data_IF_848881362121
#
_entry.id   IF_848881362121
#
_cell.length_a   1.000
_cell.length_b   1.000
_cell.length_c   1.000
_cell.angle_alpha   90.00
_cell.angle_beta   90.00
_cell.angle_gamma   90.00
#
_symmetry.space_group_name_H-M   'P 1'
#
loop_
_entity.id
_entity.type
_entity.pdbx_description
1 polymer ?
#
# COMPACT_ATOMS: atom_id res chain seq x y z
N UNK A 1 16.59 9.61 5.78
CA UNK A 1 15.86 10.01 4.47
C UNK A 1 15.80 11.53 4.37
N UNK A 2 15.96 12.16 3.10
CA UNK A 2 15.96 13.64 3.32
C UNK A 2 14.76 14.53 2.96
N UNK A 3 13.80 15.53 3.00
CA UNK A 3 12.95 16.01 2.61
C UNK A 3 12.67 15.72 0.81
N UNK A 4 13.86 16.27 0.47
CA UNK A 4 13.96 15.94 -1.61
C UNK A 4 13.69 14.77 -1.57
N UNK A 5 14.56 13.65 -1.62
CA UNK A 5 14.69 12.21 -1.68
C UNK A 5 13.14 11.30 -1.35
N UNK A 6 12.08 12.00 -0.96
CA UNK A 6 10.73 10.97 -0.91
C UNK A 6 9.79 11.82 -1.89
N UNK A 7 9.94 12.64 -2.89
CA UNK A 7 9.64 13.07 -3.85
C UNK A 7 10.08 12.29 -5.05
N UNK A 8 11.87 12.69 -5.13
CA UNK A 8 12.50 11.89 -6.18
C UNK A 8 12.30 10.30 -5.88
N UNK A 9 11.58 10.32 -6.89
CA UNK A 9 10.92 7.95 -7.08
C UNK A 9 11.48 7.97 -8.43
N UNK A 10 11.63 8.85 -9.51
CA UNK A 10 11.55 8.33 -10.87
C UNK A 10 12.57 6.99 -11.01
N UNK A 11 13.53 6.63 -10.75
CA UNK A 11 14.83 5.85 -10.65
C UNK A 11 13.98 4.76 -9.64
N UNK A 12 12.83 4.90 -9.12
CA UNK A 12 12.35 3.72 -8.22
C UNK A 12 10.83 3.42 -9.45
N UNK A 13 10.49 4.18 -10.24
CA UNK A 13 9.33 3.93 -10.54
C UNK A 13 9.40 2.31 -11.77
N UNK A 14 8.60 1.45 -11.76
CA UNK A 14 8.52 0.35 -12.81
C UNK A 14 8.19 0.90 -13.66
N UNK A 15 8.60 0.18 -15.21
CA UNK A 15 8.98 0.56 -16.36
C UNK A 15 9.73 -0.12 -17.00
N UNK A 16 9.71 -0.27 -18.82
CA UNK A 16 10.09 -1.12 -19.48
C UNK A 16 11.33 -0.58 -19.40
N UNK A 17 12.30 0.36 -19.12
CA UNK A 17 14.01 0.75 -18.83
C UNK A 17 14.38 0.40 -17.17
N UNK A 18 13.22 0.54 -16.09
CA UNK A 18 13.39 -0.14 -14.94
C UNK A 18 12.71 -1.00 -14.32
N UNK A 19 12.68 -2.44 -14.95
CA UNK A 19 11.55 -3.39 -14.77
C UNK A 19 11.70 -3.76 -13.39
N UNK A 20 10.21 -4.16 -12.66
CA UNK A 20 10.38 -4.88 -11.32
C UNK A 20 11.32 -5.82 -11.18
N UNK A 21 11.79 -5.61 -9.74
CA UNK A 21 12.36 -7.24 -9.50
C UNK A 21 11.78 -8.12 -9.67
N UNK A 22 12.70 -9.40 -10.39
CA UNK A 22 12.24 -10.31 -11.25
C UNK A 22 11.67 -11.43 -10.07
N UNK A 23 10.09 -11.25 -9.54
CA UNK A 23 9.85 -11.85 -8.41
C UNK A 23 9.93 -13.64 -8.50
N UNK A 24 10.43 -13.92 -9.63
CA UNK A 24 10.84 -15.33 -9.75
C UNK A 24 11.79 -16.24 -8.81
N UNK A 25 12.56 -14.79 -8.72
CA UNK A 25 13.68 -15.31 -7.84
C UNK A 25 13.32 -14.64 -6.31
N UNK A 26 12.31 -14.50 -5.92
CA UNK A 26 11.71 -14.81 -4.02
C UNK A 26 12.08 -13.90 -3.92
N UNK A 27 12.71 -12.44 -4.19
CA UNK A 27 12.89 -11.80 -3.06
C UNK A 27 12.43 -9.75 -3.24
N UNK A 28 11.69 -9.73 -2.05
CA UNK A 28 11.34 -8.10 -2.37
C UNK A 28 12.18 -7.49 -2.35
N UNK A 29 12.10 -6.33 -3.11
CA UNK A 29 13.46 -5.13 -2.88
C UNK A 29 12.42 -4.29 -2.03
N UNK A 30 13.04 -3.86 -0.74
CA UNK A 30 12.52 -3.22 -0.03
C UNK A 30 13.01 -1.96 -0.03
N UNK A 31 14.00 -1.80 -0.46
CA UNK A 31 13.91 -0.19 -0.41
C UNK A 31 13.63 0.69 -1.92
N UNK A 32 13.44 0.10 -2.49
CA UNK A 32 12.37 0.46 -4.16
C UNK A 32 11.11 0.51 -3.31
N UNK A 33 10.41 -0.55 -2.72
CA UNK A 33 8.96 -0.46 -2.35
C UNK A 33 8.91 0.60 -1.08
N UNK A 34 10.16 1.13 -0.56
CA UNK A 34 9.92 1.46 0.77
C UNK A 34 9.55 3.31 0.37
N UNK A 35 10.42 3.50 -1.14
CA UNK A 35 10.42 4.83 -1.39
C UNK A 35 9.36 4.80 -2.12
N UNK A 36 8.61 4.23 -3.11
CA UNK A 36 7.32 4.17 -3.45
C UNK A 36 6.07 4.37 -2.22
N UNK A 37 6.49 3.91 -1.63
CA UNK A 37 5.45 3.82 -0.09
C UNK A 37 5.16 5.07 0.25
N UNK A 38 6.69 5.62 0.77
CA UNK A 38 7.12 6.58 1.33
C UNK A 38 6.28 8.51 0.60
N UNK A 39 6.68 7.63 -0.78
CA UNK A 39 5.98 8.63 -1.84
C UNK A 39 4.57 9.20 -1.54
N UNK A 40 4.04 8.04 -2.34
CA UNK A 40 2.58 7.77 -1.49
C UNK A 40 2.26 8.58 -0.11
N UNK A 41 2.38 8.23 0.85
CA UNK A 41 1.95 8.81 1.78
C UNK A 41 2.44 11.02 1.89
N UNK A 42 3.51 10.82 1.29
CA UNK A 42 4.22 12.21 1.74
C UNK A 42 3.35 12.80 0.94
N UNK A 43 3.02 12.64 -0.21
CA UNK A 43 1.29 13.57 -1.24
C UNK A 43 0.13 13.08 -0.43
N UNK A 44 -0.19 12.60 -0.20
CA UNK A 44 -1.58 12.05 0.61
C UNK A 44 -0.79 13.20 1.97
N UNK A 45 -0.06 13.28 3.03
CA UNK A 45 -0.08 14.39 3.50
C UNK A 45 0.00 15.82 3.64
N UNK A 46 0.78 16.05 2.53
CA UNK A 46 0.58 16.86 1.63
C UNK A 46 -0.40 17.83 1.45
N UNK A 47 -1.52 16.96 0.69
CA UNK A 47 -2.44 17.73 0.15
C UNK A 47 -4.03 17.94 1.24
N UNK A 48 -3.55 16.58 2.47
CA UNK A 48 -4.32 16.95 3.63
C UNK A 48 -4.25 18.14 4.64
N UNK A 49 -3.09 18.33 4.37
CA UNK A 49 -2.44 19.73 5.41
C UNK A 49 -2.14 21.02 4.56
N UNK A 50 -2.41 21.11 4.02
CA UNK A 50 -2.33 21.93 2.50
C UNK A 50 -0.99 22.28 2.91
N UNK A 51 0.05 21.70 2.49
CA UNK A 51 1.49 21.97 2.71
C UNK A 51 2.50 21.29 1.68
N UNK A 52 3.41 22.22 1.38
CA UNK A 52 4.55 22.28 0.03
C UNK A 52 5.76 20.84 0.39
N UNK A 53 6.59 20.66 -0.37
CA UNK A 53 7.60 19.96 -0.30
C UNK A 53 8.64 20.52 0.44
N UNK A 54 8.67 21.96 0.47
CA UNK A 54 9.59 21.97 2.01
C UNK A 54 9.20 21.35 3.28
N UNK A 55 7.76 21.56 3.61
CA UNK A 55 7.26 21.50 4.85
C UNK A 55 7.19 20.24 5.41
N UNK A 56 7.64 19.04 4.52
CA UNK A 56 7.88 17.59 4.13
C UNK A 56 9.11 16.95 5.73
N UNK A 57 10.15 18.15 6.09
CA UNK A 57 10.59 17.89 7.16
C UNK A 57 9.62 17.61 8.42
N UNK A 58 8.41 17.89 8.84
CA UNK A 58 7.07 17.72 9.50
C UNK A 58 6.56 16.22 9.89
N UNK A 59 6.71 15.87 8.32
CA UNK A 59 6.65 14.19 7.98
C UNK A 59 7.62 13.09 8.91
N UNK A 60 8.84 13.57 8.35
CA UNK A 60 10.02 12.81 8.67
C UNK A 60 10.66 12.84 10.49
N UNK A 61 9.91 13.88 11.04
CA UNK A 61 10.11 13.93 12.94
C UNK A 61 8.84 13.03 13.29
N UNK A 62 8.20 12.44 12.83
CA UNK A 62 7.25 11.66 13.02
C UNK A 62 7.40 10.20 13.13
N UNK A 63 7.00 9.41 14.57
CA UNK A 63 7.33 8.17 14.64
C UNK A 63 7.16 7.29 13.22
N UNK A 64 8.42 6.21 13.19
CA UNK A 64 8.08 5.17 12.11
C UNK A 64 7.34 4.21 12.65
N UNK A 65 6.90 2.83 11.10
CA UNK A 65 5.92 2.44 11.55
C UNK A 65 6.25 1.35 12.37
N UNK A 66 7.75 0.64 12.62
CA UNK A 66 8.27 0.32 13.11
C UNK A 66 8.13 0.85 14.86
N UNK A 67 8.23 2.22 15.29
CA UNK A 67 8.87 2.53 16.38
C UNK A 67 6.77 2.80 16.84
N UNK A 68 5.74 2.67 16.28
CA UNK A 68 4.21 2.79 16.79
C UNK A 68 4.12 1.57 16.66
N UNK A 69 4.69 0.49 16.27
CA UNK A 69 3.93 -1.22 16.57
C UNK A 69 4.67 -1.88 17.77
N UNK A 70 5.85 -1.17 17.87
CA UNK A 70 6.69 -2.21 18.72
C UNK A 70 6.76 -3.27 19.24
N UNK A 71 5.35 -2.99 20.03
CA UNK A 71 4.81 -4.08 21.30
C UNK A 71 3.87 -5.23 19.73
N UNK A 72 3.17 -4.84 18.93
CA UNK A 72 3.32 -5.86 18.52
C UNK A 72 3.71 -7.06 17.49
N UNK A 73 4.85 -5.72 16.65
CA UNK A 73 6.20 -6.66 16.03
C UNK A 73 6.75 -7.55 16.77
N UNK A 74 6.77 -7.40 18.06
CA UNK A 74 7.68 -8.18 19.04
C UNK A 74 6.80 -9.19 19.48
N UNK A 75 5.17 -9.36 19.45
CA UNK A 75 4.37 -10.82 19.32
C UNK A 75 4.35 -11.22 18.31
N UNK A 76 4.44 -10.73 16.95
CA UNK A 76 4.25 -11.52 15.75
C UNK A 76 5.22 -11.47 14.83
N UNK A 77 6.63 -10.57 15.20
CA UNK A 77 7.06 -10.33 13.88
C UNK A 77 7.92 -11.92 13.24
N UNK A 78 7.80 -12.80 14.66
CA UNK A 78 8.07 -14.11 14.41
C UNK A 78 7.36 -14.86 12.91
N UNK A 79 6.38 -14.42 12.59
CA UNK A 79 5.35 -14.95 11.70
C UNK A 79 5.19 -14.43 10.47
N UNK A 80 5.93 -13.15 10.18
CA UNK A 80 6.50 -12.49 8.85
C UNK A 80 7.56 -12.58 8.51
N UNK A 81 7.91 -12.67 7.16
CA UNK A 81 9.13 -13.12 6.56
C UNK A 81 9.84 -11.67 6.86
N UNK A 82 11.20 -11.98 6.73
CA UNK A 82 12.34 -11.20 7.37
C UNK A 82 12.17 -9.95 6.05
N UNK A 83 12.25 -10.13 4.96
CA UNK A 83 12.48 -9.11 3.46
C UNK A 83 10.97 -7.79 4.02
N UNK A 84 9.13 -8.27 4.27
CA UNK A 84 8.60 -7.80 4.51
C UNK A 84 8.30 -7.11 5.99
N UNK A 85 9.20 -7.73 6.69
CA UNK A 85 9.71 -7.16 8.39
C UNK A 85 10.58 -5.58 7.97
N UNK A 86 11.73 -5.99 7.36
CA UNK A 86 12.61 -4.81 6.52
C UNK A 86 11.96 -3.74 5.82
N UNK A 87 10.89 -4.06 4.93
CA UNK A 87 10.17 -2.82 4.41
C UNK A 87 9.32 -2.51 5.36
N UNK A 88 8.62 -2.64 6.35
CA UNK A 88 7.76 -2.30 7.88
C UNK A 88 8.40 -1.39 8.62
N UNK A 89 10.17 -1.59 8.70
CA UNK A 89 10.43 -0.96 9.30
C UNK A 89 11.07 0.46 8.60
N UNK A 90 11.08 0.49 7.21
CA UNK A 90 11.51 1.36 6.43
C UNK A 90 10.47 2.31 5.76
N UNK A 91 9.07 1.87 5.99
CA UNK A 91 8.13 3.24 5.52
C UNK A 91 7.86 3.90 7.02
N UNK A 92 7.46 4.83 6.44
CA UNK A 92 6.42 6.08 7.13
C UNK A 92 5.14 5.42 7.66
N UNK A 93 4.71 5.62 8.87
CA UNK A 93 2.70 5.39 8.74
C UNK A 93 2.47 6.19 8.45
N UNK A 94 0.79 5.84 7.36
CA UNK A 94 0.28 7.22 7.48
C UNK A 94 -0.52 7.75 8.83
N UNK A 95 -0.91 8.84 8.57
CA UNK A 95 -1.51 9.99 10.16
C UNK A 95 -2.14 9.38 10.91
N UNK A 96 -1.18 8.70 11.95
CA UNK A 96 -1.97 7.71 12.74
C UNK A 96 -2.08 8.71 14.16
N UNK A 97 -0.89 9.58 13.75
CA UNK A 97 -1.09 10.75 14.96
C UNK A 97 -2.11 11.51 16.12
N UNK A 98 -3.41 11.51 15.37
CA UNK A 98 -4.47 11.95 14.99
C UNK A 98 -5.73 11.47 15.36
N UNK A 99 -5.63 9.80 15.11
CA UNK A 99 -6.67 9.16 15.33
C UNK A 99 -7.91 9.61 14.00
N UNK A 100 -7.47 10.02 13.03
CA UNK A 100 -8.27 10.38 12.10
C UNK A 100 -8.45 8.94 10.89
N UNK A 101 -9.69 8.71 11.16
CA UNK A 101 -10.11 7.09 10.67
C UNK A 101 -10.21 6.99 9.71
N UNK A 102 -9.92 8.25 8.37
CA UNK A 102 -9.95 8.84 7.27
C UNK A 102 -8.54 8.35 6.57
N UNK A 103 -7.57 8.18 7.56
CA UNK A 103 -6.30 8.65 6.81
C UNK A 103 -5.79 7.81 5.83
N UNK A 104 -6.26 7.89 4.59
CA UNK A 104 -5.93 6.76 3.53
C UNK A 104 -4.63 6.80 2.44
N UNK A 105 -3.96 6.00 2.09
CA UNK A 105 -3.17 5.80 1.60
C UNK A 105 -2.99 6.12 0.06
N UNK A 106 -3.88 5.80 -0.47
CA UNK A 106 -4.22 5.37 -2.10
C UNK A 106 -5.69 5.46 -2.33
N UNK A 107 -6.16 5.70 -3.41
CA UNK A 107 -8.07 5.89 -3.41
C UNK A 107 -8.60 4.51 -3.17
N UNK A 108 -7.67 3.30 -3.28
CA UNK A 108 -8.22 1.76 -3.07
C UNK A 108 -7.73 1.27 -1.62
N UNK A 109 -6.71 1.94 -1.02
CA UNK A 109 -6.64 1.34 0.33
C UNK A 109 -6.32 2.40 1.19
N UNK A 110 -6.63 1.86 2.74
CA UNK A 110 -6.45 3.24 3.68
C UNK A 110 -4.69 2.78 4.07
N UNK A 111 -4.58 2.17 4.85
CA UNK A 111 -3.43 2.07 5.28
C UNK A 111 -2.59 0.82 5.38
N UNK A 112 -1.01 0.65 5.88
CA UNK A 112 -0.56 -0.85 6.10
C UNK A 112 -1.43 -0.65 7.08
N UNK A 113 -1.79 -2.60 7.45
CA UNK A 113 -2.34 -2.89 8.57
C UNK A 113 -1.18 -3.25 9.64
N UNK A 114 -1.95 -2.80 11.07
CA UNK A 114 -1.43 -3.09 12.12
C UNK A 114 -0.62 -4.36 12.32
N UNK A 115 0.18 -4.85 12.73
CA UNK A 115 1.00 -5.98 12.95
C UNK A 115 0.02 -7.55 13.30
N UNK A 116 -1.12 -6.76 14.24
CA UNK A 116 -2.01 -8.18 14.29
C UNK A 116 -3.18 -8.58 13.31
N UNK A 117 -3.27 -7.25 12.72
CA UNK A 117 -4.08 -7.32 11.45
C UNK A 117 -3.18 -7.93 10.41
N UNK A 118 -2.22 -7.71 9.89
CA UNK A 118 -0.91 -8.44 9.11
C UNK A 118 -2.21 -9.82 9.05
N UNK A 119 -1.71 -10.37 9.96
CA UNK A 119 -2.08 -12.00 10.48
C UNK A 119 -2.66 -12.35 11.22
N UNK A 120 -4.24 -11.63 10.59
CA UNK A 120 -5.38 -11.87 10.96
C UNK A 120 -5.41 -12.79 12.48
N UNK A 121 -5.33 -12.12 13.31
CA UNK A 121 -5.31 -13.01 14.90
C UNK A 121 -6.34 -12.94 15.31
N UNK A 122 -7.40 -12.13 14.96
CA UNK A 122 -8.91 -12.15 15.21
C UNK A 122 -9.54 -13.00 14.33
N UNK A 123 -9.26 -13.15 13.25
CA UNK A 123 -10.01 -14.11 12.22
C UNK A 123 -11.24 -13.37 11.54
N UNK A 124 -10.39 -12.04 11.42
CA UNK A 124 -11.78 -11.01 10.50
C UNK A 124 -11.63 -11.07 9.02
N UNK A 125 -10.45 -11.70 8.34
CA UNK A 125 -10.04 -11.45 6.87
C UNK A 125 -10.66 -13.00 6.49
N UNK A 126 -11.30 -13.63 5.35
CA UNK A 126 -11.92 -14.90 5.18
C UNK A 126 -10.53 -15.86 4.47
N UNK A 127 -9.29 -14.90 4.54
CA UNK A 127 -7.92 -15.78 4.47
C UNK A 127 -7.78 -16.73 5.10
N UNK A 128 -7.89 -18.07 5.42
CA UNK A 128 -7.31 -19.05 6.05
C UNK A 128 -5.99 -18.83 6.42
N UNK A 129 -5.30 -18.30 6.92
CA UNK A 129 -4.02 -18.23 7.18
C UNK A 129 -3.09 -19.67 7.74
N UNK A 130 -4.32 -20.27 8.33
CA UNK A 130 -3.99 -21.93 8.51
C UNK A 130 -4.09 -23.22 7.91
N UNK A 131 -4.64 -22.86 6.51
CA UNK A 131 -4.87 -23.95 5.20
C UNK A 131 -3.95 -24.24 4.52
N UNK A 132 -2.77 -22.28 4.35
CA UNK A 132 -2.01 -22.67 3.26
C UNK A 132 -0.75 -21.94 4.15
N UNK A 133 0.86 -22.61 3.84
CA UNK A 133 1.85 -22.80 4.98
C UNK A 133 2.77 -22.56 3.89
N UNK A 134 4.05 -21.41 3.83
CA UNK A 134 4.90 -21.60 3.22
C UNK A 134 5.87 -22.83 3.40
N UNK A 135 7.24 -23.50 2.93
CA UNK A 135 8.05 -23.88 2.97
C UNK A 135 8.58 -23.73 4.62
N UNK A 136 8.78 -22.44 5.24
CA UNK A 136 8.88 -22.36 6.29
C UNK A 136 8.59 -22.77 7.79
N UNK A 137 7.14 -23.18 7.26
CA UNK A 137 5.57 -22.91 8.10
C UNK A 137 5.58 -21.58 8.67
N UNK A 138 5.28 -20.71 7.98
CA UNK A 138 4.74 -19.07 8.49
C UNK A 138 3.56 -19.26 7.42
N UNK A 139 2.30 -18.76 8.09
CA UNK A 139 1.38 -18.20 7.04
C UNK A 139 1.60 -18.10 5.50
N UNK A 140 1.10 -18.95 4.82
CA UNK A 140 1.45 -18.09 3.20
C UNK A 140 1.03 -16.24 2.97
N UNK A 141 -0.16 -16.41 3.34
CA UNK A 141 -0.78 -14.95 3.28
C UNK A 141 -1.06 -14.12 4.53
N UNK A 142 -0.36 -12.76 4.07
CA UNK A 142 -0.89 -11.74 4.91
C UNK A 142 -1.89 -10.57 4.49
N UNK A 143 -2.70 -10.03 5.45
CA UNK A 143 -3.48 -8.88 4.89
C UNK A 143 -1.89 -7.83 5.01
N UNK A 144 -1.80 -6.86 3.38
CA UNK A 144 -0.61 -5.88 3.56
C UNK A 144 -1.44 -4.81 4.20
N UNK A 145 -2.88 -3.96 3.18
CA UNK A 145 -3.49 -2.88 3.13
C UNK A 145 -4.58 -3.24 3.00
N UNK A 146 -5.27 -2.46 4.08
CA UNK A 146 -6.51 -2.87 3.96
C UNK A 146 -7.33 -2.12 3.19
N UNK A 147 -8.48 -2.48 2.24
CA UNK A 147 -9.49 -1.56 1.19
C UNK A 147 -10.02 -0.51 2.27
N UNK A 148 -10.59 0.34 0.89
CA UNK A 148 -11.00 1.43 1.81
C UNK A 148 -13.26 1.19 1.56
N UNK A 149 -13.26 1.00 2.81
CA UNK A 149 -14.29 0.11 2.91
C UNK A 149 -15.76 0.30 1.98
N UNK A 150 -15.95 2.11 1.79
CA UNK A 150 -16.88 2.24 0.82
C UNK A 150 -16.78 1.46 -1.21
N UNK A 151 -15.81 0.61 -1.22
CA UNK A 151 -15.45 0.24 -2.23
C UNK A 151 -15.93 -1.17 -2.62
N UNK A 152 -16.84 -2.07 -1.09
CA UNK A 152 -16.69 -3.44 -1.12
C UNK A 152 -17.89 -4.02 0.10
N UNK A 153 -17.74 -3.18 1.38
CA UNK A 153 -18.76 -3.72 2.32
C UNK A 153 -17.57 -4.61 3.67
N UNK A 154 -17.27 -5.85 2.71
CA UNK A 154 -16.65 -6.64 3.24
C UNK A 154 -15.10 -7.11 2.98
N UNK A 155 -14.04 -6.13 3.07
CA UNK A 155 -12.90 -5.73 2.25
C UNK A 155 -11.73 -6.37 2.95
N UNK A 156 -11.04 -7.48 2.32
CA UNK A 156 -9.83 -7.91 2.18
C UNK A 156 -8.71 -6.38 2.12
N UNK A 157 -8.82 -6.61 0.85
CA UNK A 157 -7.40 -5.35 0.71
C UNK A 157 -6.59 -5.66 -0.51
N UNK A 158 -4.73 -5.18 -0.21
CA UNK A 158 -4.19 -5.93 -0.48
C UNK A 158 -3.25 -7.18 -0.30
N UNK A 159 -3.44 -8.75 -0.30
CA UNK A 159 -2.76 -9.55 0.17
C UNK A 159 -1.65 -9.81 0.07
N UNK A 160 -0.52 -10.11 1.00
CA UNK A 160 0.73 -10.33 -0.10
C UNK A 160 1.12 -12.10 0.54
N UNK A 161 1.67 -12.71 -0.63
CA UNK A 161 2.11 -14.03 -0.61
C UNK A 161 3.36 -14.13 0.25
N UNK A 162 3.20 -14.29 1.20
CA UNK A 162 5.35 -14.09 1.83
C UNK A 162 5.87 -15.86 0.91
N UNK A 163 5.41 -16.52 0.55
CA UNK A 163 6.20 -17.48 0.00
C UNK A 163 6.59 -17.21 -1.88
N UNK A 164 6.02 -16.48 -2.35
CA UNK A 164 6.51 -15.62 -3.47
C UNK A 164 7.10 -13.99 -3.67
N UNK A 165 6.55 -13.20 -2.72
CA UNK A 165 6.99 -12.63 -2.15
C UNK A 165 6.43 -11.20 -3.55
N UNK A 166 4.72 -11.87 -3.43
CA UNK A 166 3.94 -10.89 -4.54
C UNK A 166 3.01 -10.73 -3.79
N UNK A 167 1.78 -9.54 -3.94
CA UNK A 167 0.53 -9.21 -3.77
C UNK A 167 -0.16 -9.23 -4.85
N UNK A 168 -1.55 -9.34 -4.50
CA UNK A 168 -2.48 -9.37 -5.09
C UNK A 168 -3.74 -8.55 -4.31
N UNK A 169 -4.94 -7.67 -5.14
CA UNK A 169 -5.86 -6.60 -4.82
C UNK A 169 -7.24 -7.39 -4.40
N UNK A 170 -7.71 -7.60 -3.18
CA UNK A 170 -8.63 -8.11 -3.49
C UNK A 170 -9.95 -7.30 -2.99
N UNK A 171 -10.70 -6.69 -3.40
CA UNK A 171 -12.11 -5.64 -3.17
C UNK A 171 -12.89 -5.74 -2.54
N UNK A 172 -13.04 -7.17 -2.67
CA UNK A 172 -14.05 -7.51 -2.01
C UNK A 172 -13.97 -9.13 -1.27
N UNK A 173 -14.44 -9.63 -0.32
CA UNK A 173 -14.27 -11.01 0.44
C UNK A 173 -14.60 -12.03 -0.37
N UNK A 174 -15.69 -12.01 -1.57
CA UNK A 174 -16.68 -12.67 -2.38
C UNK A 174 -15.52 -13.14 -3.53
N UNK A 175 -14.68 -12.10 -4.14
CA UNK A 175 -13.60 -12.51 -4.71
C UNK A 175 -12.04 -12.97 -4.89
N UNK A 176 -12.47 -13.40 -3.53
CA UNK A 176 -11.43 -14.74 -2.74
C UNK A 176 -10.60 -15.39 -3.67
N UNK A 177 -11.51 -15.96 -4.18
CA UNK A 177 -11.52 -17.13 -5.00
C UNK A 177 -11.15 -17.15 -6.39
N UNK A 178 -11.14 -15.80 -6.89
CA UNK A 178 -10.76 -15.70 -8.37
C UNK A 178 -9.41 -15.06 -8.29
N UNK A 179 -8.64 -15.36 -6.78
CA UNK A 179 -7.37 -14.42 -6.49
C UNK A 179 -6.39 -15.80 -5.90
N UNK A 180 -6.83 -16.39 -5.11
CA UNK A 180 -6.58 -18.14 -4.18
C UNK A 180 -6.97 -18.77 -4.81
N UNK A 181 -6.53 -20.11 -4.80
CA UNK A 181 -5.10 -20.21 -4.86
C UNK A 181 -4.10 -19.58 -5.52
N UNK A 182 -2.80 -19.29 -5.62
CA UNK A 182 -2.51 -18.93 -6.34
C UNK A 182 -1.76 -19.24 -7.80
N UNK A 183 -1.62 -20.98 -7.26
CA UNK A 183 -1.35 -21.34 -8.64
C UNK A 183 -2.41 -21.16 -9.83
N UNK A 184 -3.78 -21.30 -9.67
CA UNK A 184 -4.44 -20.81 -10.32
C UNK A 184 -4.84 -19.78 -10.70
N UNK A 185 -4.33 -18.53 -10.32
CA UNK A 185 -4.54 -17.33 -10.37
C UNK A 185 -3.61 -16.69 -10.70
N UNK A 186 -2.22 -16.99 -10.82
CA UNK A 186 -1.17 -16.23 -10.59
C UNK A 186 -0.74 -14.86 -11.59
N UNK A 187 -1.49 -14.66 -12.75
CA UNK A 187 -1.47 -13.24 -13.60
C UNK A 187 -2.12 -12.37 -12.67
N UNK A 188 -3.01 -12.14 -11.43
CA UNK A 188 -3.49 -11.53 -10.61
C UNK A 188 -2.47 -11.28 -9.24
N UNK A 189 -1.47 -11.68 -9.25
CA UNK A 189 0.33 -11.58 -8.25
C UNK A 189 1.15 -11.06 -9.35
N UNK A 190 1.93 -9.89 -8.66
CA UNK A 190 2.69 -9.25 -8.88
C UNK A 190 3.26 -8.75 -8.00
N UNK A 191 4.73 -7.82 -8.54
CA UNK A 191 5.94 -7.30 -7.36
C UNK A 191 5.26 -6.11 -7.01
N UNK A 192 5.28 -6.13 -5.32
CA UNK A 192 4.89 -4.91 -4.49
C UNK A 192 5.23 -3.64 -5.55
N UNK A 193 6.29 -3.49 -5.88
CA UNK A 193 6.90 -2.24 -6.52
C UNK A 193 6.40 -2.09 -7.47
N UNK A 194 5.52 -3.26 -8.36
CA UNK A 194 5.00 -3.17 -9.47
C UNK A 194 3.39 -2.18 -9.30
N UNK A 195 2.69 -2.53 -8.47
CA UNK A 195 1.54 -2.17 -7.61
C UNK A 195 1.50 -0.76 -7.07
N UNK A 196 2.29 -0.24 -6.51
CA UNK A 196 2.85 0.94 -6.20
C UNK A 196 3.64 1.85 -7.28
N UNK A 197 3.75 1.01 -8.13
CA UNK A 197 4.21 2.44 -9.60
C UNK A 197 3.04 2.44 -10.10
N UNK A 198 2.06 1.68 -10.33
CA UNK A 198 1.11 1.73 -11.06
C UNK A 198 -0.02 2.81 -10.54
N UNK A 199 -0.25 2.91 -8.80
CA UNK A 199 -0.86 3.91 -8.93
C UNK A 199 -0.09 5.41 -8.49
N UNK A 200 1.09 5.15 -8.38
CA UNK A 200 2.02 6.37 -9.28
C UNK A 200 1.39 6.98 -10.20
N UNK A 201 1.23 6.14 -10.87
CA UNK A 201 1.79 6.18 -12.51
C UNK A 201 -0.36 7.05 -12.86
N UNK A 202 -1.11 6.46 -12.07
CA UNK A 202 -2.61 7.03 -12.05
C UNK A 202 -2.28 8.64 -11.47
N UNK A 203 -1.47 8.65 -10.21
CA UNK A 203 -1.41 10.31 -10.01
C UNK A 203 -0.58 10.92 -11.71
N UNK A 204 0.43 10.03 -11.93
CA UNK A 204 1.23 11.12 -13.03
C UNK A 204 0.21 11.80 -14.20
N UNK A 205 -0.63 10.88 -14.46
CA UNK A 205 -1.83 10.88 -15.66
C UNK A 205 -2.88 11.54 -15.52
N UNK A 206 -2.91 12.29 -13.96
CA UNK A 206 -4.28 12.99 -13.52
C UNK A 206 -5.34 12.45 -13.31
N UNK A 207 -5.47 10.99 -13.24
CA UNK A 207 -6.28 10.03 -12.67
C UNK A 207 -6.99 10.16 -11.62
N UNK A 208 -6.16 10.03 -10.34
CA UNK A 208 -5.81 9.92 -9.06
C UNK A 208 -5.11 11.52 -8.76
N UNK A 209 -6.25 12.29 -8.22
CA UNK A 209 -5.68 13.85 -7.87
C UNK A 209 -5.64 13.84 -6.36
N UNK A 210 -4.47 14.00 -5.40
CA UNK A 210 -4.51 14.32 -4.32
C UNK A 210 -4.98 15.94 -3.80
N UNK A 211 -5.86 15.85 -3.34
CA UNK A 211 -6.64 17.71 -3.40
C UNK A 211 -7.46 17.35 -1.65
N UNK A 212 -7.18 18.58 -1.34
CA UNK A 212 -7.89 19.01 -0.30
C UNK A 212 -9.31 19.23 -0.77
N UNK A 213 -10.24 18.08 0.51
CA UNK A 213 -11.65 18.23 0.84
C UNK A 213 -12.64 19.37 0.68
N UNK A 214 -12.24 20.49 0.92
CA UNK A 214 -12.65 21.87 1.01
C UNK A 214 -13.35 21.86 -0.25
N UNK A 215 -14.99 22.24 0.19
CA UNK A 215 -16.02 22.06 -0.89
C UNK A 215 -16.78 20.73 -1.54
N UNK A 216 -16.30 19.53 -1.32
CA UNK A 216 -16.24 18.59 -1.82
C UNK A 216 -17.83 18.40 -1.63
N UNK A 217 -18.60 16.97 -2.21
CA UNK A 217 -19.79 15.93 -1.67
C UNK A 217 -18.87 15.31 -1.21
N UNK A 218 -19.51 14.71 -0.13
CA UNK A 218 -19.20 13.44 0.11
C UNK A 218 -18.71 11.87 -0.92
N UNK A 219 -19.09 12.23 -1.77
CA UNK A 219 -18.93 11.09 -2.80
C UNK A 219 -17.99 11.06 -3.69
N UNK A 220 -17.42 12.50 -4.31
CA UNK A 220 -16.44 12.85 -4.93
C UNK A 220 -15.24 12.21 -4.83
N UNK A 221 -14.17 11.81 -3.39
CA UNK A 221 -13.28 11.29 -3.48
C UNK A 221 -13.23 10.68 -1.67
N UNK A 222 -12.30 9.55 -1.29
CA UNK A 222 -12.26 8.89 -0.63
C UNK A 222 -10.79 9.46 -0.62
N UNK A 223 -10.60 10.26 1.07
CA UNK A 223 -10.47 11.27 1.85
C UNK A 223 -9.62 12.34 0.94
N UNK A 224 -8.53 12.53 0.68
CA UNK A 224 -7.59 13.51 -0.32
C UNK A 224 -7.68 12.49 -1.74
N UNK A 225 -8.30 11.64 -1.64
CA UNK A 225 -8.08 10.87 -3.03
C UNK A 225 -8.51 11.54 -4.07
N UNK A 226 -9.25 11.59 -5.09
CA UNK A 226 -9.84 12.35 -6.08
C UNK A 226 -9.71 11.36 -7.32
N UNK A 227 -11.01 10.68 -7.89
CA UNK A 227 -11.07 10.04 -8.91
C UNK A 227 -11.52 11.01 -10.19
N UNK A 228 -10.56 10.99 -11.22
CA UNK A 228 -10.57 12.29 -12.40
C UNK A 228 -11.26 11.47 -13.30
N UNK A 229 -12.61 11.34 -13.78
CA UNK A 229 -12.70 10.46 -14.92
C UNK A 229 -12.08 10.65 -16.27
N UNK A 230 -12.39 11.94 -16.45
CA UNK A 230 -10.95 12.66 -17.65
C UNK A 230 -9.89 13.25 -17.06
N UNK A 231 -8.79 12.38 -17.54
CA UNK A 231 -7.81 12.51 -17.37
C UNK A 231 -6.79 13.45 -18.35
N UNK A 232 -5.87 14.71 -18.02
CA UNK A 232 -5.88 16.15 -18.52
C UNK A 232 -4.97 15.49 -20.22
N UNK A 233 -4.65 14.23 -20.41
CA UNK A 233 -3.96 13.72 -21.48
C UNK A 233 -5.28 13.54 -22.45
N UNK A 234 -6.74 13.30 -22.04
CA UNK A 234 -7.95 12.76 -22.50
C UNK A 234 -8.10 14.28 -23.38
N UNK A 235 -7.74 15.12 -22.93
CA UNK A 235 -8.03 16.63 -23.97
C UNK A 235 -6.97 16.80 -24.92
N UNK A 236 -6.68 15.85 -25.80
CA UNK A 236 -6.21 15.92 -27.21
C UNK A 236 -7.03 15.91 -28.18
N UNK A 237 -6.66 17.77 -28.42
CA UNK A 237 -7.24 18.48 -29.45
C UNK A 237 -8.34 17.81 -30.66
N UNK A 238 -9.70 18.20 -30.52
CA UNK A 238 -10.39 18.17 -31.91
C UNK A 238 -10.38 19.48 -32.32
#
# INVERSE_FOLDING_TARGET
>A
MASHDLLDIEDALVSDTNPAQDADNGVLDVRRCARLQNYLVARGWMARNNKQPEDLHHLLVRPSYESIYADQLTRVGHIIDPDLRSFLASIIAPDEERRVKDAYLFYWVTHVADPDNLVDTDGYYVIDQNEDETEDDLPRYILLYHAVFELGGHQVGLVYDQQRRRVAMILAMELTDLVIPVDEHEKRWHPLETMLSNWIEMISVGKIVPESREGWAKWDAHDVWRWNPFGDRQKGTG
#
